data_IF_854253487638
#
_entry.id   IF_854253487638
#
_cell.length_a   1.000
_cell.length_b   1.000
_cell.length_c   1.000
_cell.angle_alpha   90.00
_cell.angle_beta   90.00
_cell.angle_gamma   90.00
#
_symmetry.space_group_name_H-M   'P 1'
#
loop_
_entity.id
_entity.type
_entity.pdbx_description
1 polymer ?
#
# COMPACT_ATOMS: atom_id res chain seq x y z
N UNK A 1 -2.43 0.58 -2.55
CA UNK A 1 -1.41 1.90 -1.96
C UNK A 1 -0.46 1.38 -0.97
N UNK A 2 0.65 1.51 -1.32
CA UNK A 2 2.10 0.87 -0.72
C UNK A 2 3.00 2.14 -0.53
N UNK A 3 3.33 1.91 1.24
CA UNK A 3 4.33 2.33 1.97
C UNK A 3 5.80 2.16 1.26
N UNK A 4 6.82 3.20 0.40
CA UNK A 4 7.96 2.40 0.10
C UNK A 4 8.86 1.89 1.47
N UNK A 5 9.19 0.82 1.26
CA UNK A 5 10.18 0.15 2.04
C UNK A 5 11.29 -0.26 2.03
N UNK A 6 12.40 0.63 1.34
CA UNK A 6 14.01 0.11 1.14
C UNK A 6 14.30 -1.38 1.10
N UNK A 7 14.22 -1.48 2.33
CA UNK A 7 14.37 -3.19 2.99
C UNK A 7 13.71 -3.71 2.33
N UNK A 8 12.42 -3.66 2.49
CA UNK A 8 11.74 -4.70 1.61
C UNK A 8 11.59 -4.84 0.00
N UNK A 9 11.55 -3.30 -0.30
CA UNK A 9 11.18 -3.50 -1.58
C UNK A 9 12.32 -3.41 -2.91
N UNK A 10 13.70 -2.97 -2.47
CA UNK A 10 14.98 -3.09 -3.07
C UNK A 10 15.66 -3.94 -2.71
N UNK A 11 16.19 -4.34 -1.17
CA UNK A 11 17.01 -5.05 -0.89
C UNK A 11 16.50 -6.58 -0.76
N UNK A 12 15.30 -6.46 -0.84
CA UNK A 12 14.12 -7.98 -0.51
C UNK A 12 14.43 -8.76 0.48
N UNK A 13 14.90 -8.08 1.64
CA UNK A 13 14.90 -8.69 2.99
C UNK A 13 14.15 -9.12 3.51
N UNK A 14 12.66 -9.01 3.21
CA UNK A 14 12.09 -9.71 3.84
C UNK A 14 10.44 -10.06 3.19
N UNK A 15 10.53 -11.62 2.73
CA UNK A 15 9.19 -11.87 2.42
C UNK A 15 7.81 -12.07 3.15
N UNK A 16 7.74 -11.28 4.34
CA UNK A 16 6.06 -11.53 5.01
C UNK A 16 5.09 -10.25 4.25
N UNK A 17 4.25 -10.68 4.09
CA UNK A 17 2.75 -9.85 2.95
C UNK A 17 3.01 -9.99 1.66
N UNK A 18 2.24 -8.99 1.32
CA UNK A 18 2.24 -8.73 0.03
C UNK A 18 3.14 -7.79 -0.54
N UNK A 19 4.04 -8.43 -1.79
CA UNK A 19 5.15 -7.90 -2.49
C UNK A 19 5.15 -6.97 -3.57
N UNK A 20 5.93 -5.81 -3.69
CA UNK A 20 5.57 -4.85 -4.65
C UNK A 20 5.45 -6.01 -5.88
N UNK A 21 6.45 -6.98 -6.43
CA UNK A 21 6.51 -7.80 -7.38
C UNK A 21 5.46 -8.32 -7.55
N UNK A 22 4.69 -9.27 -6.87
CA UNK A 22 3.29 -10.08 -6.71
C UNK A 22 2.25 -8.89 -7.11
N UNK A 23 2.10 -7.28 -6.69
CA UNK A 23 1.27 -6.78 -6.92
C UNK A 23 1.20 -6.29 -8.04
N UNK A 24 2.29 -6.02 -8.79
CA UNK A 24 2.46 -5.66 -9.92
C UNK A 24 2.33 -6.88 -11.18
N UNK A 25 2.66 -8.24 -10.60
CA UNK A 25 2.10 -9.22 -11.41
C UNK A 25 0.50 -9.38 -11.17
N UNK A 26 0.00 -9.12 -10.23
CA UNK A 26 -1.24 -9.50 -10.50
C UNK A 26 -2.40 -8.20 -11.06
N UNK A 27 -1.70 -7.09 -11.08
CA UNK A 27 -2.62 -6.24 -11.55
C UNK A 27 -2.07 -6.17 -13.06
N UNK A 28 -0.92 -7.12 -13.53
CA UNK A 28 -1.24 -7.27 -15.10
C UNK A 28 -1.70 -8.51 -15.50
N UNK A 29 -2.23 -8.92 -14.52
CA UNK A 29 -3.42 -10.19 -15.23
C UNK A 29 -4.97 -9.47 -15.45
N UNK A 30 -4.62 -8.60 -14.93
CA UNK A 30 -6.01 -7.72 -15.05
C UNK A 30 -6.56 -6.29 -16.27
N UNK A 31 -6.95 -6.11 -17.10
CA UNK A 31 -7.38 -5.04 -18.16
C UNK A 31 -6.97 -3.88 -17.30
N UNK A 32 -7.23 -3.32 -15.91
CA UNK A 32 -7.47 -2.30 -15.57
C UNK A 32 -7.05 -2.33 -14.20
N UNK A 33 -6.18 -1.95 -13.23
CA UNK A 33 -5.50 -1.53 -12.19
C UNK A 33 -4.68 -0.40 -11.61
N UNK A 34 -4.52 0.04 -10.29
CA UNK A 34 -3.69 1.00 -9.86
C UNK A 34 -2.93 0.36 -8.96
N UNK A 35 -1.34 0.84 -9.21
CA UNK A 35 -0.25 0.43 -8.04
C UNK A 35 -0.19 2.31 -7.49
N UNK A 36 -0.30 2.68 -6.43
CA UNK A 36 -0.03 3.21 -5.73
C UNK A 36 1.25 3.36 -4.99
N UNK A 37 2.06 4.13 -5.19
CA UNK A 37 3.91 4.11 -4.23
C UNK A 37 3.67 5.46 -3.61
N UNK A 38 3.45 5.21 -2.40
CA UNK A 38 3.87 6.56 -1.59
C UNK A 38 5.29 6.63 -1.17
N UNK A 39 5.73 7.83 -0.91
CA UNK A 39 7.22 7.79 -0.09
C UNK A 39 6.79 9.25 0.91
N UNK A 40 7.12 8.39 1.97
CA UNK A 40 7.62 9.48 3.48
C UNK A 40 9.36 10.11 2.58
N UNK A 41 9.37 10.60 2.45
CA UNK A 41 11.04 11.45 3.03
C UNK A 41 11.17 12.13 4.56
N UNK A 42 11.32 10.53 4.73
CA UNK A 42 11.70 10.69 6.40
C UNK A 42 12.82 10.11 6.42
N UNK A 43 14.22 10.36 6.85
CA UNK A 43 15.59 9.67 6.71
C UNK A 43 15.61 8.84 8.16
N UNK A 44 15.14 9.27 9.26
CA UNK A 44 14.80 8.80 10.45
C UNK A 44 14.55 7.32 10.19
N UNK A 45 12.82 7.20 9.48
CA UNK A 45 12.69 5.57 9.34
C UNK A 45 13.62 4.84 8.87
N UNK A 46 14.56 5.11 8.03
CA UNK A 46 15.93 4.37 7.41
C UNK A 46 16.70 4.11 8.23
N UNK A 47 17.12 4.96 9.39
CA UNK A 47 17.55 4.03 10.23
C UNK A 47 17.28 3.35 11.29
N UNK A 48 15.77 3.64 11.89
CA UNK A 48 15.31 2.90 12.78
C UNK A 48 14.90 1.36 12.12
N UNK A 49 14.69 1.08 10.68
CA UNK A 49 14.67 0.29 10.43
C UNK A 49 15.82 -1.21 10.24
N UNK A 50 17.29 -0.07 10.50
CA UNK A 50 18.47 -0.87 10.74
C UNK A 50 18.28 -1.74 12.02
N UNK A 51 17.85 -0.69 12.80
CA UNK A 51 18.09 -1.63 14.31
C UNK A 51 16.72 -2.45 14.70
N UNK A 52 15.72 -2.36 14.23
CA UNK A 52 14.35 -3.14 14.15
C UNK A 52 13.92 -3.08 12.77
N UNK A 53 13.86 -4.55 12.49
CA UNK A 53 13.30 -5.33 11.02
C UNK A 53 11.80 -5.13 11.12
N UNK A 54 10.72 -5.08 12.10
CA UNK A 54 9.75 -5.21 12.17
C UNK A 54 9.13 -3.32 12.55
N UNK A 55 9.93 -2.36 12.52
CA UNK A 55 9.72 -1.13 12.27
C UNK A 55 8.54 -0.57 11.38
N UNK A 56 7.46 -1.11 11.44
CA UNK A 56 6.21 0.27 10.63
C UNK A 56 6.03 1.05 11.84
N UNK A 57 6.69 2.05 10.59
CA UNK A 57 6.41 3.56 10.68
C UNK A 57 5.09 3.48 11.25
N UNK A 58 4.40 4.35 12.04
CA UNK A 58 2.98 4.24 12.23
C UNK A 58 2.74 5.04 11.87
N UNK A 59 2.03 4.45 9.93
CA UNK A 59 1.19 4.90 8.93
C UNK A 59 0.19 6.00 9.56
N UNK A 60 0.58 7.17 9.30
CA UNK A 60 -0.43 8.16 9.72
C UNK A 60 -1.60 8.39 8.68
N UNK A 61 -2.75 8.27 9.28
CA UNK A 61 -3.98 8.91 8.64
C UNK A 61 -3.76 10.07 7.72
N UNK A 62 -2.89 10.46 7.72
CA UNK A 62 -2.87 11.33 6.50
C UNK A 62 -2.52 10.95 5.23
N UNK A 63 -1.47 10.45 5.63
CA UNK A 63 -0.56 9.51 4.37
C UNK A 63 -2.08 8.44 3.53
N UNK A 64 -2.68 7.97 4.08
CA UNK A 64 -4.35 7.15 3.99
C UNK A 64 -5.15 8.08 3.22
N UNK A 65 -4.66 9.28 3.69
CA UNK A 65 -6.40 10.34 3.54
C UNK A 65 -5.38 10.55 1.69
N UNK A 66 -3.87 10.89 1.41
CA UNK A 66 -3.53 11.50 0.27
C UNK A 66 -3.26 10.42 -0.58
N UNK A 67 -3.47 8.84 -0.25
CA UNK A 67 -3.91 7.74 -1.20
C UNK A 67 -5.06 7.62 -1.93
N UNK A 68 -6.06 8.02 -0.45
CA UNK A 68 -7.75 8.22 -1.08
C UNK A 68 -8.16 9.06 -2.11
N UNK A 69 -6.94 10.96 -2.05
CA UNK A 69 -7.57 11.48 -2.58
C UNK A 69 -7.01 11.59 -3.94
N UNK A 70 -5.92 10.83 -4.12
CA UNK A 70 -4.83 10.46 -5.50
C UNK A 70 -6.22 9.54 -6.06
N UNK A 71 -6.70 8.04 -5.55
CA UNK A 71 -7.74 7.66 -5.90
C UNK A 71 -8.77 7.96 -6.56
N UNK A 72 -9.38 8.74 -5.96
CA UNK A 72 -10.49 9.36 -6.26
C UNK A 72 -10.39 10.45 -7.46
N UNK A 73 -9.29 11.40 -7.62
CA UNK A 73 -9.05 12.18 -8.80
C UNK A 73 -8.01 11.10 -9.63
N UNK A 74 -7.85 9.61 -9.75
CA UNK A 74 -7.96 8.78 -10.83
C UNK A 74 -9.65 8.61 -11.70
N UNK A 75 -10.50 9.10 -10.66
CA UNK A 75 -12.04 8.24 -10.76
C UNK A 75 -12.08 6.99 -10.62
N UNK A 76 -11.30 6.56 -9.53
CA UNK A 76 -11.58 5.41 -8.67
C UNK A 76 -12.88 5.71 -7.77
N UNK A 77 -14.03 4.79 -7.52
CA UNK A 77 -15.06 4.58 -7.12
C UNK A 77 -15.44 3.46 -6.26
N UNK A 78 -15.37 2.12 -7.15
CA UNK A 78 -15.28 0.62 -6.45
C UNK A 78 -14.11 0.46 -6.88
N UNK A 79 -13.33 -0.59 -5.47
CA UNK A 79 -12.28 -1.08 -6.20
C UNK A 79 -11.87 -2.66 -5.77
N UNK A 80 -11.20 -3.20 -5.55
CA UNK A 80 -10.84 -4.56 -5.07
C UNK A 80 -9.69 -4.09 -4.42
N UNK A 81 -8.97 -4.57 -3.21
CA UNK A 81 -7.62 -4.27 -2.71
C UNK A 81 -6.66 -5.25 -2.71
N UNK A 82 -5.77 -5.46 -3.04
CA UNK A 82 -4.57 -6.37 -2.67
C UNK A 82 -4.13 -6.03 -1.35
N UNK A 83 -4.01 -7.34 -0.97
CA UNK A 83 -3.20 -7.36 0.75
C UNK A 83 -4.75 -7.82 1.98
N UNK A 84 -3.83 -7.77 3.24
CA UNK A 84 -4.65 -8.13 4.33
C UNK A 84 -5.87 -6.74 4.58
N UNK A 85 -6.85 -7.37 4.87
CA UNK A 85 -7.99 -6.34 5.32
C UNK A 85 -7.40 -5.09 6.60
N UNK A 86 -7.20 -4.22 5.85
CA UNK A 86 -6.84 -3.11 6.85
C UNK A 86 -8.49 -1.79 6.85
N UNK A 87 -8.10 -1.24 8.58
CA UNK A 87 -9.00 -0.09 8.17
C UNK A 87 -8.74 0.90 7.64
N UNK A 88 -9.43 1.52 6.46
CA UNK A 88 -9.37 3.01 6.19
C UNK A 88 -10.21 4.20 6.69
N UNK A 89 -9.81 4.69 7.96
CA UNK A 89 -10.77 5.67 7.96
C UNK A 89 -10.76 6.55 6.90
N UNK A 90 -12.11 6.83 6.50
CA UNK A 90 -12.59 8.05 6.21
C UNK A 90 -12.98 8.28 4.10
N UNK A 91 -12.62 6.64 3.85
CA UNK A 91 -13.06 6.33 2.37
C UNK A 91 -13.79 6.55 2.18
N UNK A 92 -15.33 6.63 2.86
CA UNK A 92 -16.43 6.81 2.14
C UNK A 92 -16.50 8.74 1.54
N UNK A 93 -16.27 9.36 2.73
CA UNK A 93 -15.70 10.73 2.45
C UNK A 93 -14.99 11.37 1.20
N UNK A 94 -14.34 10.42 0.55
CA UNK A 94 -13.52 10.54 -1.07
C UNK A 94 -14.54 9.84 -1.53
N UNK A 95 -15.80 9.28 -1.52
CA UNK A 95 -16.25 8.15 -2.39
C UNK A 95 -15.46 7.06 -3.26
N UNK A 96 -15.25 6.49 -2.19
CA UNK A 96 -14.23 5.19 -2.76
C UNK A 96 -14.74 4.34 -1.27
N UNK A 97 -15.08 2.94 -2.83
CA UNK A 97 -15.70 1.44 -1.73
C UNK A 97 -14.59 0.67 -2.00
N UNK A 98 -14.54 0.05 -1.05
CA UNK A 98 -13.64 -1.07 -1.35
C UNK A 98 -14.85 -2.85 -1.30
N UNK A 99 -14.73 -3.39 -2.55
CA UNK A 99 -15.75 -4.20 -2.45
C UNK A 99 -15.35 -5.64 -2.05
N UNK A 100 -13.95 -5.73 -2.45
CA UNK A 100 -13.24 -7.07 -2.12
C UNK A 100 -11.72 -7.12 -1.69
N UNK A 101 -11.42 -7.78 -0.83
CA UNK A 101 -10.00 -7.67 -0.27
C UNK A 101 -9.39 -9.24 -1.31
N UNK A 102 -8.32 -9.14 -1.83
CA UNK A 102 -7.52 -10.27 -2.80
C UNK A 102 -6.48 -10.40 -1.80
N UNK A 103 -6.70 -11.57 -1.53
CA UNK A 103 -5.03 -12.05 -0.50
C UNK A 103 -4.79 -13.16 -1.67
N UNK A 104 -3.17 -12.78 -1.49
CA UNK A 104 -2.68 -14.43 -2.23
C UNK A 104 -1.97 -14.71 -1.12
N UNK A 105 -2.72 -15.72 -0.39
CA UNK A 105 -1.70 -16.96 0.54
C UNK A 105 -0.56 -17.63 -0.43
N UNK A 106 1.00 -16.99 -0.18
CA UNK A 106 1.58 -18.09 -0.34
C UNK A 106 2.58 -18.19 1.23
#
# INVERSE_FOLDING_TARGET
VHMENIFKDVLQEYKRGFSVNSALNKISEVETGVFLLLRKQDNQAILENIDNQDYSSKDDGRTFGIGAQILADLGVTNMKSLGNPRKWPGLDGFGLNITEYINTES
#
